data_IF_045170924064
#
_entry.id   IF_045170924064
#
_cell.length_a   1.000
_cell.length_b   1.000
_cell.length_c   1.000
_cell.angle_alpha   90.00
_cell.angle_beta   90.00
_cell.angle_gamma   90.00
#
_symmetry.space_group_name_H-M   'P 1'
#
loop_
_entity.id
_entity.type
_entity.pdbx_description
1 polymer ?
#
# COMPACT_ATOMS: atom_id res chain seq x y z
N UNK A 1 -30.45 -4.74 43.73
CA UNK A 1 -29.39 -4.14 42.69
C UNK A 1 -30.06 -4.31 41.41
N UNK A 2 -30.39 -3.42 40.64
CA UNK A 2 -31.53 -3.44 39.43
C UNK A 2 -30.33 -3.97 38.24
N UNK A 3 -30.30 -5.11 38.15
CA UNK A 3 -29.46 -5.62 37.02
C UNK A 3 -29.82 -5.47 35.44
N UNK A 4 -30.41 -4.61 35.52
CA UNK A 4 -31.01 -4.25 33.75
C UNK A 4 -30.06 -2.74 33.69
N UNK A 5 -30.08 -2.00 35.06
CA UNK A 5 -29.24 -0.61 34.43
C UNK A 5 -28.22 -1.05 34.53
N UNK A 6 -27.51 -1.66 34.97
CA UNK A 6 -26.48 -2.40 35.27
C UNK A 6 -25.83 -2.93 33.84
N UNK A 7 -26.29 -3.94 33.06
CA UNK A 7 -26.51 -4.21 31.92
C UNK A 7 -26.28 -3.26 30.61
N UNK A 8 -27.28 -2.61 30.96
CA UNK A 8 -26.84 -1.40 29.85
C UNK A 8 -26.16 0.17 30.29
N UNK A 9 -25.81 0.00 31.13
CA UNK A 9 -24.20 0.76 31.27
C UNK A 9 -23.16 -0.63 30.30
N UNK A 10 -22.92 -1.37 30.80
CA UNK A 10 -21.74 -2.11 30.29
C UNK A 10 -21.99 -1.88 28.87
N UNK A 11 -23.57 -2.46 28.28
CA UNK A 11 -23.29 -2.20 26.54
C UNK A 11 -23.46 -0.56 26.09
N UNK A 12 -23.70 0.29 26.84
CA UNK A 12 -22.98 1.85 26.15
C UNK A 12 -22.01 1.51 26.37
N UNK A 13 -20.83 1.57 27.65
CA UNK A 13 -19.73 1.63 27.67
C UNK A 13 -19.17 0.61 26.05
N UNK A 14 -19.35 -0.59 26.18
CA UNK A 14 -19.01 -1.20 24.75
C UNK A 14 -19.33 -0.30 23.72
N UNK A 15 -20.35 0.27 23.60
CA UNK A 15 -20.39 0.63 21.88
C UNK A 15 -20.17 2.13 22.06
N UNK A 16 -19.96 2.88 23.07
CA UNK A 16 -18.80 3.99 23.22
C UNK A 16 -17.17 3.70 22.69
N UNK A 17 -16.82 2.02 22.63
CA UNK A 17 -15.68 2.13 22.14
C UNK A 17 -15.00 1.88 21.02
N UNK A 18 -16.47 1.39 19.84
CA UNK A 18 -16.21 1.15 19.02
C UNK A 18 -16.27 2.05 17.50
N UNK A 19 -16.16 3.22 17.86
CA UNK A 19 -16.20 4.28 16.72
C UNK A 19 -14.38 4.48 17.10
N UNK A 20 -14.01 4.73 18.10
CA UNK A 20 -12.49 4.78 18.29
C UNK A 20 -11.62 3.56 18.26
N UNK A 21 -12.60 2.18 17.83
CA UNK A 21 -11.69 1.37 17.13
C UNK A 21 -11.52 1.03 15.92
N UNK A 22 -12.52 1.92 15.13
CA UNK A 22 -12.83 1.63 13.51
C UNK A 22 -11.80 2.52 13.15
N UNK A 23 -11.89 3.93 14.02
CA UNK A 23 -10.54 4.73 13.56
C UNK A 23 -9.28 4.52 13.50
N UNK A 24 -8.60 3.71 14.69
CA UNK A 24 -7.63 3.41 14.43
C UNK A 24 -7.81 2.04 13.80
N UNK A 25 -8.93 1.53 13.01
CA UNK A 25 -7.92 0.74 12.55
C UNK A 25 -8.59 0.95 10.56
N UNK A 26 -8.91 1.78 10.33
CA UNK A 26 -8.85 2.90 9.50
C UNK A 26 -7.53 3.32 9.25
N UNK A 27 -6.58 4.30 10.57
CA UNK A 27 -5.42 4.46 10.31
C UNK A 27 -4.68 3.81 9.92
N UNK A 28 -4.57 2.10 10.67
CA UNK A 28 -3.69 1.67 9.95
C UNK A 28 -3.59 1.22 8.90
N UNK A 29 -4.85 0.52 8.33
CA UNK A 29 -4.84 0.55 6.68
C UNK A 29 -4.39 1.59 5.25
N UNK A 30 -4.80 2.78 6.37
CA UNK A 30 -4.23 3.93 5.45
C UNK A 30 -2.60 3.69 5.76
N UNK A 31 -2.03 3.88 6.79
CA UNK A 31 -0.09 3.86 6.84
C UNK A 31 0.02 3.12 5.79
N UNK A 32 -0.77 1.53 6.07
CA UNK A 32 -0.32 -0.10 5.24
C UNK A 32 -0.15 0.34 3.70
N UNK A 33 -1.23 1.43 3.23
CA UNK A 33 -1.49 1.44 1.53
C UNK A 33 -0.34 2.60 1.67
N UNK A 34 -0.22 3.33 2.08
CA UNK A 34 1.24 4.46 2.31
C UNK A 34 2.43 3.99 1.68
N UNK A 35 2.50 3.24 3.12
CA UNK A 35 3.79 2.44 2.91
C UNK A 35 3.83 1.25 1.81
N UNK A 36 2.88 0.86 1.41
CA UNK A 36 2.42 -0.09 -0.32
C UNK A 36 3.44 1.22 -1.16
N UNK A 37 2.80 1.94 -1.45
CA UNK A 37 3.02 3.29 -2.43
C UNK A 37 4.35 3.93 -2.61
N UNK A 38 4.87 4.16 -1.26
CA UNK A 38 6.10 4.37 -1.37
C UNK A 38 7.34 3.67 -1.81
N UNK A 39 6.72 1.84 -1.50
CA UNK A 39 7.67 1.23 -1.92
C UNK A 39 7.72 0.84 -3.54
N UNK A 40 6.08 0.99 -4.11
CA UNK A 40 5.99 1.24 -5.52
C UNK A 40 7.03 2.05 -5.94
N UNK A 41 6.46 3.43 -5.43
CA UNK A 41 7.22 4.42 -6.34
C UNK A 41 9.00 4.14 -6.31
N UNK A 42 9.37 3.88 -4.88
CA UNK A 42 10.97 3.53 -5.07
C UNK A 42 11.54 2.02 -6.07
N UNK A 43 10.31 1.71 -6.13
CA UNK A 43 10.51 0.06 -6.94
C UNK A 43 11.06 0.79 -8.64
N UNK A 44 9.77 1.65 -8.99
CA UNK A 44 10.29 2.24 -10.26
C UNK A 44 11.18 3.19 -10.71
N UNK A 45 11.23 3.83 -9.92
CA UNK A 45 12.30 5.04 -9.85
C UNK A 45 14.06 4.12 -9.82
N UNK A 46 13.51 3.32 -9.19
CA UNK A 46 14.80 2.16 -9.56
C UNK A 46 14.97 1.43 -10.83
N UNK A 47 13.79 0.96 -11.22
CA UNK A 47 13.77 0.00 -12.58
C UNK A 47 14.37 1.76 -13.21
N UNK A 48 14.00 2.19 -13.73
CA UNK A 48 14.34 3.84 -14.52
C UNK A 48 15.41 4.11 -14.68
N UNK A 49 16.18 4.23 -13.18
CA UNK A 49 17.64 4.31 -13.16
C UNK A 49 18.45 3.20 -13.90
N UNK A 50 17.78 1.77 -13.11
CA UNK A 50 18.89 0.71 -14.15
C UNK A 50 18.89 0.41 -15.49
N UNK A 51 17.28 0.82 -15.76
CA UNK A 51 17.42 1.00 -17.52
C UNK A 51 18.24 2.02 -18.08
N UNK A 52 18.20 3.12 -17.78
CA UNK A 52 19.27 4.51 -18.10
C UNK A 52 20.82 4.07 -17.98
N UNK A 53 21.66 3.39 -17.54
CA UNK A 53 22.56 2.40 -16.98
C UNK A 53 22.68 1.34 -17.67
N UNK A 54 21.65 1.24 -18.75
CA UNK A 54 21.93 0.10 -19.69
C UNK A 54 20.97 -1.39 -19.48
N UNK A 55 20.29 -1.53 -18.25
CA UNK A 55 19.72 -2.70 -18.37
C UNK A 55 18.61 -3.16 -19.25
N UNK A 56 18.56 -4.36 -19.45
CA UNK A 56 17.76 -4.63 -20.91
C UNK A 56 16.27 -5.18 -20.22
N UNK A 57 15.44 -4.63 -20.30
CA UNK A 57 13.69 -4.94 -20.14
C UNK A 57 13.76 -6.26 -19.70
N UNK A 58 13.66 -7.31 -20.37
CA UNK A 58 14.17 -8.51 -19.73
C UNK A 58 14.74 -8.90 -18.63
N UNK A 59 15.88 -8.25 -18.59
CA UNK A 59 16.41 -8.73 -17.39
C UNK A 59 16.08 -7.89 -16.05
N UNK A 60 15.29 -6.68 -15.94
CA UNK A 60 14.40 -6.18 -15.26
C UNK A 60 13.10 -7.18 -14.66
N UNK A 61 12.37 -7.10 -15.90
CA UNK A 61 11.45 -8.11 -15.65
C UNK A 61 11.21 -9.72 -14.92
N UNK A 62 12.62 -10.31 -14.93
CA UNK A 62 13.21 -11.25 -14.24
C UNK A 62 13.56 -11.04 -12.88
N UNK A 63 14.12 -9.99 -12.99
CA UNK A 63 14.86 -9.41 -11.53
C UNK A 63 13.78 -8.66 -10.15
N UNK A 64 12.66 -8.38 -11.01
CA UNK A 64 11.38 -7.34 -10.20
C UNK A 64 10.37 -8.29 -10.36
N UNK A 65 10.08 -9.36 -10.92
CA UNK A 65 8.93 -10.55 -10.54
C UNK A 65 7.94 -9.71 -11.52
N UNK A 66 7.96 -8.75 -12.36
CA UNK A 66 7.24 -8.35 -13.00
C UNK A 66 7.38 -8.59 -14.76
N UNK A 67 5.98 -8.39 -15.22
CA UNK A 67 6.09 -8.80 -16.77
C UNK A 67 6.84 -7.68 -17.48
N UNK A 68 7.35 -8.03 -18.72
CA UNK A 68 8.10 -6.69 -19.34
C UNK A 68 7.09 -5.91 -20.04
N UNK A 69 5.47 -5.87 -19.92
CA UNK A 69 4.91 -4.91 -20.39
C UNK A 69 4.59 -4.03 -19.13
N UNK A 70 4.52 -4.55 -17.61
CA UNK A 70 4.82 -3.66 -16.79
C UNK A 70 5.67 -2.67 -16.61
N UNK A 71 6.87 -3.58 -16.94
CA UNK A 71 8.48 -2.65 -16.78
C UNK A 71 8.32 -1.80 -18.14
N UNK A 72 7.65 -2.02 -19.18
CA UNK A 72 7.55 -0.79 -20.37
C UNK A 72 6.62 0.61 -19.87
N UNK A 73 5.61 -0.18 -19.23
CA UNK A 73 4.57 1.11 -18.55
C UNK A 73 5.43 1.88 -17.29
N UNK A 74 6.11 1.55 -16.93
CA UNK A 74 6.77 2.28 -15.53
C UNK A 74 7.73 2.67 -16.26
N UNK A 75 8.45 2.26 -17.12
CA UNK A 75 9.35 3.26 -18.28
C UNK A 75 8.75 4.40 -18.71
N UNK A 76 7.39 3.99 -19.34
CA UNK A 76 6.80 5.14 -20.16
C UNK A 76 6.16 6.05 -19.07
N UNK A 77 6.02 5.83 -17.79
CA UNK A 77 5.57 6.98 -17.08
C UNK A 77 6.68 7.61 -16.11
N UNK A 78 8.24 7.44 -16.80
CA UNK A 78 8.81 7.46 -15.79
C UNK A 78 9.36 8.71 -16.94
N UNK A 79 8.88 8.66 -18.62
CA UNK A 79 9.14 9.32 -19.76
C UNK A 79 10.46 8.68 -20.14
N UNK A 80 10.69 7.64 -20.19
CA UNK A 80 11.68 6.52 -21.16
C UNK A 80 10.91 5.46 -21.98
N UNK A 81 10.99 5.91 -23.32
CA UNK A 81 10.71 4.93 -24.65
C UNK A 81 11.91 3.75 -24.58
N UNK A 82 10.79 2.68 -24.75
CA UNK A 82 11.68 1.31 -24.08
C UNK A 82 11.50 0.25 -25.00
N UNK A 83 12.16 0.38 -26.33
CA UNK A 83 12.19 -0.66 -27.38
C UNK A 83 12.49 -2.10 -26.91
#
# INVERSE_FOLDING_TARGET
MDHVVEALQVLKAAQADVPAAEERARQVVADARHRIDVARDKLAKTIAAEYQRGARVGDLARRSEYSRETIRRILRAAGIEAD
#
